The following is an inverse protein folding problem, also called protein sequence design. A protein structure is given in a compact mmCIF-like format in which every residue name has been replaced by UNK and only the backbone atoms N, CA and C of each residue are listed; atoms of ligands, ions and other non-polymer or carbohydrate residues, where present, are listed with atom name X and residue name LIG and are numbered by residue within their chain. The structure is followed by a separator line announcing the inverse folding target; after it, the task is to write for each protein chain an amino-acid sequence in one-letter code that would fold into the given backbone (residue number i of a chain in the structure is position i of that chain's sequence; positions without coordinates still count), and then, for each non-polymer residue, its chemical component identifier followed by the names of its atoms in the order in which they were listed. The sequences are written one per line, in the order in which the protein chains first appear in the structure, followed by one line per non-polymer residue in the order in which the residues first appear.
data_IF_531926213704
#
_entry.id   IF_531926213704
#
_cell.length_a   1.000
_cell.length_b   1.000
_cell.length_c   1.000
_cell.angle_alpha   90.00
_cell.angle_beta   90.00
_cell.angle_gamma   90.00
#
_symmetry.space_group_name_H-M   'P 1'
#
loop_
_entity.id
_entity.type
_entity.pdbx_description
1 polymer ?
#
# COMPACT_ATOMS: atom_id res chain seq x y z
N UNK A 1 0.92 26.04 6.15
CA UNK A 1 1.41 27.25 5.73
C UNK A 1 1.57 28.10 5.07
N UNK A 2 1.72 29.22 4.69
CA UNK A 2 2.07 29.90 3.61
C UNK A 2 3.24 31.13 4.30
N UNK A 3 4.57 30.95 3.17
CA UNK A 3 5.40 31.41 3.96
C UNK A 3 5.91 30.71 5.06
N UNK A 4 6.52 29.92 5.16
CA UNK A 4 6.76 29.01 6.02
C UNK A 4 8.24 28.73 6.49
N UNK A 5 8.94 28.80 7.23
CA UNK A 5 10.05 27.70 7.32
C UNK A 5 9.96 26.27 8.21
N UNK A 6 11.31 25.48 8.01
CA UNK A 6 10.73 24.12 8.67
C UNK A 6 12.08 23.83 8.48
N UNK A 7 12.79 23.89 10.05
CA UNK A 7 13.89 22.94 10.82
C UNK A 7 13.97 21.38 10.85
N UNK A 8 15.13 21.01 10.45
CA UNK A 8 15.66 19.72 10.63
C UNK A 8 16.90 19.27 11.44
N UNK A 9 16.74 18.54 12.09
CA UNK A 9 17.91 18.07 12.65
C UNK A 9 17.98 16.39 13.01
N UNK A 10 19.70 16.11 12.39
CA UNK A 10 19.20 14.46 12.54
C UNK A 10 18.50 13.51 11.96
N UNK A 11 17.73 14.26 10.79
CA UNK A 11 16.89 12.92 10.02
C UNK A 11 15.64 13.76 10.88
N UNK A 12 14.85 14.26 11.93
CA UNK A 12 13.59 14.45 12.24
C UNK A 12 13.56 16.04 12.18
N UNK A 13 12.06 16.41 12.64
CA UNK A 13 11.63 18.00 12.51
C UNK A 13 12.23 18.40 13.65
N UNK A 14 12.35 19.02 13.51
CA UNK A 14 12.90 20.16 14.95
C UNK A 14 11.74 20.76 15.18
N UNK A 15 11.23 21.73 14.55
CA UNK A 15 9.97 23.32 14.54
C UNK A 15 9.46 23.90 13.04
N UNK A 16 8.71 23.86 13.11
CA UNK A 16 7.97 24.95 11.83
C UNK A 16 7.22 26.26 12.16
N UNK A 17 7.23 27.18 11.52
CA UNK A 17 6.67 28.30 11.37
C UNK A 17 6.36 29.22 10.36
N UNK A 18 5.67 30.24 10.71
CA UNK A 18 5.29 31.14 9.47
C UNK A 18 7.20 32.09 9.71
N UNK A 19 7.26 32.49 8.23
CA UNK A 19 8.98 33.64 8.25
C UNK A 19 9.42 34.48 8.99
N UNK A 20 8.37 35.15 9.46
CA UNK A 20 8.80 36.25 10.31
C UNK A 20 8.75 35.74 11.88
N UNK A 21 8.66 34.43 12.25
CA UNK A 21 9.13 33.48 13.26
C UNK A 21 10.46 32.76 12.87
N UNK A 22 10.96 32.88 11.81
CA UNK A 22 11.89 32.70 11.85
C UNK A 22 13.12 32.00 13.07
N UNK A 23 13.83 31.81 13.91
CA UNK A 23 14.91 31.64 14.79
C UNK A 23 16.19 32.29 14.21
N UNK A 24 16.84 33.10 15.09
CA UNK A 24 17.70 33.78 14.41
C UNK A 24 18.93 32.36 15.16
N UNK A 25 19.87 31.89 13.78
CA UNK A 25 20.87 30.51 13.97
C UNK A 25 21.35 30.44 12.95
N UNK A 26 22.45 29.49 12.84
CA UNK A 26 23.07 28.86 11.55
C UNK A 26 22.19 27.45 11.63
N UNK A 27 22.39 27.40 10.23
CA UNK A 27 22.10 26.13 9.38
C UNK A 27 23.49 25.32 8.84
N UNK A 28 23.58 24.32 8.78
CA UNK A 28 24.66 23.69 7.85
C UNK A 28 24.28 23.90 6.28
N UNK A 29 22.87 23.69 6.12
CA UNK A 29 22.21 23.73 4.88
C UNK A 29 21.23 23.95 5.02
N UNK A 30 20.98 25.91 3.94
CA UNK A 30 19.40 26.12 3.82
C UNK A 30 18.78 25.75 2.38
N UNK A 31 17.65 25.60 2.17
CA UNK A 31 16.80 25.17 0.74
C UNK A 31 16.10 26.07 0.94
N UNK A 32 16.14 27.17 -0.39
CA UNK A 32 14.75 28.17 -0.99
C UNK A 32 13.77 27.14 -1.41
N UNK A 33 12.70 27.18 -0.44
CA UNK A 33 11.43 26.67 -0.29
C UNK A 33 10.60 27.77 -1.58
N UNK A 34 11.11 29.36 -1.99
CA UNK A 34 10.04 30.09 -2.77
C UNK A 34 9.37 29.67 -3.54
N UNK A 35 8.09 29.75 -3.52
CA UNK A 35 7.12 29.56 -4.41
C UNK A 35 7.05 28.43 -4.65
N UNK A 36 7.30 27.20 -3.59
CA UNK A 36 7.13 25.56 -4.19
C UNK A 36 6.52 25.07 -2.58
N UNK A 37 5.90 23.57 -2.41
CA UNK A 37 5.07 23.10 -1.89
C UNK A 37 5.77 22.17 -1.08
N UNK A 38 6.15 22.60 0.00
CA UNK A 38 6.83 21.10 0.79
C UNK A 38 5.56 20.37 1.95
N UNK A 39 5.53 19.21 1.86
CA UNK A 39 4.76 18.16 2.22
C UNK A 39 5.43 16.80 3.07
N UNK A 40 4.78 16.05 3.98
CA UNK A 40 5.40 14.94 4.23
C UNK A 40 5.58 13.63 2.94
N UNK A 41 7.10 13.16 3.04
CA UNK A 41 6.38 11.95 1.96
C UNK A 41 5.47 11.39 2.07
N UNK A 42 5.09 10.14 1.18
CA UNK A 42 4.31 9.69 1.32
C UNK A 42 4.59 8.20 1.86
N UNK A 43 3.47 7.76 2.39
CA UNK A 43 3.35 6.08 2.66
C UNK A 43 2.27 5.27 1.33
N UNK A 44 2.82 4.29 1.20
CA UNK A 44 2.28 3.48 0.10
C UNK A 44 1.76 2.18 1.08
N UNK A 45 0.80 1.75 1.57
CA UNK A 45 -0.07 1.25 2.49
C UNK A 45 -0.41 -0.53 1.68
N UNK A 46 -0.34 -0.31 0.69
CA UNK A 46 -0.54 -1.61 0.03
C UNK A 46 0.17 -1.67 -1.22
N UNK A 47 1.12 -2.27 -1.43
CA UNK A 47 1.32 -3.16 -2.89
C UNK A 47 1.91 -4.32 -2.59
N UNK A 48 2.02 -5.67 -4.18
CA UNK A 48 2.47 -6.17 -4.67
C UNK A 48 3.82 -6.45 -5.49
N UNK A 49 4.86 -5.69 -5.27
CA UNK A 49 6.13 -5.34 -6.05
C UNK A 49 6.85 -6.88 -5.72
N UNK A 50 6.94 -7.59 -4.94
CA UNK A 50 7.90 -8.63 -5.32
C UNK A 50 7.13 -9.62 -6.24
N UNK A 51 7.19 -9.56 -7.83
CA UNK A 51 6.75 -10.64 -8.43
C UNK A 51 7.96 -10.95 -9.64
N UNK A 52 7.83 -11.63 -10.17
CA UNK A 52 8.66 -12.77 -11.09
C UNK A 52 8.63 -11.95 -12.38
N UNK A 53 7.35 -11.66 -13.52
CA UNK A 53 7.11 -11.16 -14.21
C UNK A 53 5.87 -10.07 -14.43
N UNK A 54 6.48 -9.07 -15.27
CA UNK A 54 5.10 -8.47 -16.03
C UNK A 54 4.12 -9.38 -16.61
N UNK A 55 2.53 -8.73 -16.73
CA UNK A 55 1.36 -9.23 -17.37
C UNK A 55 0.83 -8.73 -18.32
N UNK A 56 1.65 -8.17 -19.04
CA UNK A 56 1.46 -6.91 -20.01
C UNK A 56 0.51 -8.00 -21.38
N UNK A 57 0.66 -9.17 -21.48
CA UNK A 57 -0.07 -10.13 -22.62
C UNK A 57 -1.56 -9.74 -22.13
N UNK A 58 -1.68 -10.10 -20.91
CA UNK A 58 -3.45 -10.38 -20.36
C UNK A 58 -3.65 -8.75 -20.47
N UNK A 59 -2.97 -7.42 -20.22
CA UNK A 59 -3.48 -6.55 -20.66
C UNK A 59 -3.60 -6.40 -22.26
N UNK A 60 -3.02 -6.85 -23.03
CA UNK A 60 -3.59 -6.60 -24.19
C UNK A 60 -5.13 -7.69 -24.55
N UNK A 61 -5.03 -8.64 -24.08
CA UNK A 61 -5.85 -9.58 -24.19
C UNK A 61 -7.46 -9.15 -23.53
N UNK A 62 -7.07 -8.27 -22.66
CA UNK A 62 -8.08 -7.71 -21.58
C UNK A 62 -8.37 -6.60 -22.80
N UNK A 63 -7.87 -5.96 -23.57
CA UNK A 63 -8.14 -4.57 -24.49
C UNK A 63 -8.84 -5.32 -25.26
N UNK A 64 -8.25 -6.45 -25.97
CA UNK A 64 -9.04 -7.52 -26.60
C UNK A 64 -10.59 -7.87 -26.30
N UNK A 65 -11.07 -7.40 -25.31
CA UNK A 65 -12.04 -7.78 -25.10
C UNK A 65 -12.57 -9.28 -24.32
N UNK A 66 -11.44 -9.85 -23.91
CA UNK A 66 -11.72 -11.13 -23.21
C UNK A 66 -11.68 -10.80 -21.82
N UNK A 67 -12.48 -11.56 -21.40
CA UNK A 67 -12.91 -11.51 -19.42
C UNK A 67 -12.13 -12.00 -18.70
N UNK A 68 -11.94 -11.97 -17.77
CA UNK A 68 -11.17 -12.38 -16.47
C UNK A 68 -11.09 -13.70 -16.57
N UNK A 69 -12.26 -14.55 -16.51
CA UNK A 69 -12.68 -15.82 -16.29
C UNK A 69 -11.80 -16.27 -17.82
N UNK A 70 -11.91 -15.58 -18.89
CA UNK A 70 -11.03 -16.20 -20.36
C UNK A 70 -9.72 -16.21 -20.46
N UNK A 71 -9.06 -15.07 -19.58
CA UNK A 71 -7.59 -14.93 -19.42
C UNK A 71 -7.30 -15.78 -18.35
N UNK A 72 -8.46 -16.32 -17.26
CA UNK A 72 -7.25 -17.26 -16.32
C UNK A 72 -8.00 -18.60 -16.87
N UNK A 73 -8.59 -19.48 -17.89
CA UNK A 73 -8.51 -20.17 -18.43
C UNK A 73 -7.80 -20.36 -19.55
N UNK A 74 -7.14 -19.28 -20.15
CA UNK A 74 -5.36 -19.19 -20.81
C UNK A 74 -4.39 -19.06 -20.04
N UNK A 75 -4.66 -19.55 -18.61
CA UNK A 75 -3.46 -19.52 -17.82
C UNK A 75 -2.93 -18.39 -17.12
N UNK A 76 -3.75 -17.09 -17.35
CA UNK A 76 -3.35 -15.78 -17.11
C UNK A 76 -3.99 -16.03 -15.27
N UNK A 77 -3.34 -14.31 -14.93
CA UNK A 77 -3.80 -14.26 -13.36
C UNK A 77 -3.10 -15.02 -12.48
N UNK A 78 -3.39 -14.43 -11.25
CA UNK A 78 -2.71 -14.60 -9.85
C UNK A 78 -1.85 -16.01 -10.34
N UNK A 79 -2.50 -17.39 -10.52
CA UNK A 79 -2.00 -18.83 -10.83
C UNK A 79 -0.62 -19.01 -11.93
N UNK A 80 -0.96 -17.51 -12.85
CA UNK A 80 0.45 -17.35 -13.81
C UNK A 80 1.39 -16.33 -13.01
N UNK A 81 1.08 -15.76 -12.14
CA UNK A 81 2.41 -15.13 -11.17
C UNK A 81 3.03 -16.15 -10.47
N UNK A 82 2.25 -17.18 -10.14
CA UNK A 82 2.61 -18.01 -8.96
C UNK A 82 3.67 -19.22 -9.86
N UNK A 83 3.46 -19.32 -10.83
CA UNK A 83 4.25 -20.27 -11.40
C UNK A 83 5.15 -19.81 -12.10
N UNK A 84 5.34 -18.49 -12.34
CA UNK A 84 6.68 -17.96 -12.61
C UNK A 84 7.17 -17.20 -11.12
N UNK A 85 7.03 -17.51 -10.42
CA UNK A 85 7.61 -16.80 -9.32
C UNK A 85 8.43 -18.26 -8.71
N UNK A 86 7.45 -19.39 -9.02
CA UNK A 86 8.02 -20.73 -8.20
C UNK A 86 9.28 -20.97 -9.05
N UNK A 87 9.56 -20.79 -10.13
CA UNK A 87 10.90 -21.01 -11.01
C UNK A 87 11.96 -20.05 -10.85
N UNK A 88 11.32 -18.60 -10.34
CA UNK A 88 12.07 -17.50 -10.23
C UNK A 88 13.70 -17.71 -9.41
N UNK A 89 14.93 -17.38 -9.78
CA UNK A 89 15.82 -16.90 -8.39
C UNK A 89 15.55 -15.74 -7.52
N UNK A 90 15.46 -16.43 -6.45
CA UNK A 90 15.59 -15.03 -5.32
C UNK A 90 16.34 -14.09 -5.26
N UNK A 91 17.58 -13.90 -5.95
CA UNK A 91 18.85 -13.27 -5.59
C UNK A 91 18.09 -11.93 -7.01
N UNK A 92 17.75 -12.87 -8.26
CA UNK A 92 17.02 -11.91 -9.34
C UNK A 92 15.81 -11.47 -9.21
N UNK A 93 14.90 -11.86 -8.24
CA UNK A 93 13.44 -11.79 -7.68
C UNK A 93 14.11 -10.13 -6.95
N UNK A 94 14.87 -10.47 -5.70
CA UNK A 94 15.10 -9.26 -4.80
C UNK A 94 15.35 -7.99 -5.56
N UNK A 95 16.81 -8.17 -6.76
CA UNK A 95 17.08 -7.19 -7.61
C UNK A 95 16.36 -6.54 -8.02
N UNK A 96 15.00 -6.97 -8.78
CA UNK A 96 13.78 -6.50 -9.32
C UNK A 96 12.93 -6.07 -8.49
N UNK A 97 12.46 -6.66 -7.41
CA UNK A 97 12.04 -5.68 -6.52
C UNK A 97 12.39 -4.74 -5.86
N UNK A 98 13.78 -4.92 -5.54
CA UNK A 98 14.81 -3.72 -5.13
C UNK A 98 14.30 -2.32 -5.93
N UNK A 99 14.52 -2.98 -7.76
CA UNK A 99 14.79 -1.44 -8.13
C UNK A 99 13.41 -0.78 -8.13
N UNK A 100 12.06 -1.83 -8.04
CA UNK A 100 10.84 -1.00 -7.86
C UNK A 100 10.88 -0.20 -6.63
N UNK A 101 11.24 -0.63 -5.41
CA UNK A 101 11.54 0.53 -4.49
C UNK A 101 12.01 1.71 -4.54
N UNK A 102 12.98 1.71 -5.45
CA UNK A 102 14.23 2.56 -5.75
C UNK A 102 13.53 3.82 -6.59
N UNK A 103 12.70 3.05 -7.37
CA UNK A 103 11.82 4.28 -8.60
C UNK A 103 10.42 4.72 -7.19
N UNK A 104 10.02 3.77 -6.60
CA UNK A 104 8.86 4.35 -5.63
C UNK A 104 9.65 5.74 -4.78
N UNK A 105 10.70 5.32 -4.00
CA UNK A 105 11.46 6.46 -3.36
C UNK A 105 12.15 7.53 -3.96
N UNK A 106 12.36 7.63 -5.37
CA UNK A 106 12.39 8.61 -5.93
C UNK A 106 11.12 9.99 -6.46
N UNK A 107 9.98 9.01 -5.95
CA UNK A 107 8.88 9.66 -6.49
C UNK A 107 7.92 9.99 -5.13
N UNK A 108 8.43 9.97 -4.20
CA UNK A 108 8.55 10.55 -2.56
C UNK A 108 7.86 9.38 -1.69
N UNK A 109 8.12 8.48 -1.44
CA UNK A 109 7.67 6.86 -1.04
C UNK A 109 8.20 6.92 -0.07
N UNK A 110 7.92 7.20 1.15
CA UNK A 110 8.55 6.84 2.24
C UNK A 110 8.68 5.81 3.55
N UNK A 111 7.39 5.37 3.16
CA UNK A 111 6.93 3.88 3.58
C UNK A 111 6.21 2.98 2.79
N UNK A 112 6.45 2.02 2.91
CA UNK A 112 6.20 0.54 2.19
C UNK A 112 5.23 -0.69 2.97
N UNK A 113 4.28 -1.00 2.74
CA UNK A 113 3.80 -2.45 3.11
C UNK A 113 4.24 -3.14 1.33
N UNK A 114 4.85 -4.55 1.54
CA UNK A 114 4.63 -5.35 0.42
C UNK A 114 4.20 -6.49 1.14
N UNK A 115 3.19 -6.98 0.26
CA UNK A 115 2.63 -8.32 0.72
C UNK A 115 3.57 -9.54 -0.42
N UNK A 116 2.65 -10.69 0.00
CA UNK A 116 3.39 -12.13 -0.60
C UNK A 116 2.32 -11.92 -1.18
N UNK A 117 1.22 -13.99 -1.57
CA UNK A 117 0.57 -13.51 -2.03
C UNK A 117 0.54 -14.35 -3.84
N UNK A 118 2.07 -14.08 -4.34
CA UNK A 118 2.30 -15.06 -5.27
C UNK A 118 2.85 -16.28 -5.32
N UNK A 119 2.85 -16.80 -4.29
CA UNK A 119 3.66 -18.20 -4.08
C UNK A 119 2.61 -19.27 -4.10
N UNK A 120 1.63 -19.30 -3.66
CA UNK A 120 0.30 -20.23 -3.37
C UNK A 120 0.96 -21.48 -3.03
N UNK A 121 1.71 -21.69 -2.42
CA UNK A 121 2.87 -22.78 -1.59
C UNK A 121 3.78 -22.20 -0.71
N UNK A 122 3.58 -24.03 0.23
CA UNK A 122 4.78 -23.72 1.21
C UNK A 122 6.12 -22.72 0.91
N UNK A 123 6.55 -23.61 -0.21
CA UNK A 123 8.11 -22.73 -0.30
C UNK A 123 8.17 -21.75 -0.83
N UNK A 124 7.57 -21.09 -1.98
CA UNK A 124 7.32 -20.18 -2.79
C UNK A 124 6.86 -19.00 -2.20
N UNK A 125 5.67 -18.78 -1.15
CA UNK A 125 5.37 -18.13 0.20
C UNK A 125 6.72 -17.54 0.95
N UNK A 126 7.20 -18.17 1.44
CA UNK A 126 8.74 -18.13 2.25
C UNK A 126 9.68 -17.72 1.76
N UNK A 127 9.80 -17.87 0.52
CA UNK A 127 10.67 -17.31 -0.21
C UNK A 127 10.51 -15.82 -0.82
N UNK A 128 9.23 -15.42 -1.30
CA UNK A 128 8.37 -14.19 -1.20
C UNK A 128 8.77 -13.43 0.36
N UNK A 129 8.54 -14.01 1.21
CA UNK A 129 8.63 -13.24 2.54
C UNK A 129 9.96 -12.95 2.88
N UNK A 130 11.08 -14.07 2.65
CA UNK A 130 12.20 -14.01 2.76
C UNK A 130 12.88 -12.52 1.57
N UNK A 131 12.59 -12.65 0.37
CA UNK A 131 12.58 -11.73 -0.24
C UNK A 131 12.44 -10.30 0.21
N UNK A 132 11.12 -9.91 0.91
CA UNK A 132 10.69 -8.38 1.58
C UNK A 132 11.36 -8.87 2.84
N UNK A 133 11.83 -9.40 3.27
CA UNK A 133 12.61 -8.98 4.65
C UNK A 133 14.30 -9.25 4.48
N UNK A 134 14.81 -9.12 2.92
CA UNK A 134 15.78 -8.59 2.73
C UNK A 134 16.00 -7.36 2.09
N UNK A 135 14.65 -6.84 1.59
CA UNK A 135 14.67 -5.55 0.85
C UNK A 135 14.37 -4.18 2.34
N UNK A 136 13.29 -5.03 3.30
CA UNK A 136 13.29 -4.30 4.85
C UNK A 136 14.78 -4.10 5.03
N UNK A 137 15.62 -5.15 5.44
CA UNK A 137 16.98 -4.97 6.01
C UNK A 137 17.88 -4.21 5.00
N UNK A 138 17.44 -3.76 3.66
CA UNK A 138 18.15 -2.97 3.11
C UNK A 138 17.70 -1.72 2.91
N UNK A 139 16.42 -1.48 2.78
CA UNK A 139 16.05 -0.22 2.19
C UNK A 139 16.06 0.92 3.40
N UNK A 140 16.64 2.22 3.13
CA UNK A 140 16.49 3.23 3.94
C UNK A 140 15.26 3.67 4.82
N UNK A 141 14.25 3.04 3.96
CA UNK A 141 12.30 3.46 4.46
C UNK A 141 12.07 2.28 5.66
N UNK A 142 11.17 2.74 6.05
CA UNK A 142 10.05 1.52 7.15
C UNK A 142 9.78 0.60 6.00
N UNK A 143 9.62 -0.99 5.94
CA UNK A 143 9.01 -1.86 5.13
C UNK A 143 8.20 -2.88 5.70
N UNK A 144 6.80 -2.40 6.18
CA UNK A 144 5.93 -3.78 6.40
C UNK A 144 5.94 -4.92 5.44
N UNK A 145 5.80 -5.59 5.60
CA UNK A 145 5.67 -7.38 5.26
C UNK A 145 4.22 -7.70 5.52
N UNK A 146 3.44 -8.37 4.78
CA UNK A 146 2.17 -8.73 4.80
C UNK A 146 2.23 -10.43 4.40
N UNK A 147 1.41 -11.45 4.96
CA UNK A 147 1.64 -12.36 4.81
C UNK A 147 -0.12 -12.55 3.78
N UNK A 148 0.18 -12.75 2.36
CA UNK A 148 -1.27 -13.18 1.57
C UNK A 148 -1.26 -14.42 1.37
N UNK A 149 -0.86 -15.44 1.52
CA UNK A 149 -1.26 -16.64 1.44
C UNK A 149 -2.18 -16.90 1.15
N UNK A 150 -3.45 -16.14 1.11
CA UNK A 150 -4.75 -16.60 1.10
C UNK A 150 -4.90 -15.54 0.00
N UNK A 151 -4.27 -15.19 -0.82
CA UNK A 151 -4.52 -14.46 -2.08
C UNK A 151 -5.46 -15.07 -3.61
N UNK A 152 -5.05 -16.52 -3.31
CA UNK A 152 -6.21 -17.40 -4.12
C UNK A 152 -5.99 -18.98 -4.21
N UNK A 153 -7.10 -19.69 -4.13
CA UNK A 153 -6.42 -21.25 -4.07
C UNK A 153 -5.73 -21.94 -5.30
N UNK A 154 -4.59 -22.48 -5.12
CA UNK A 154 -3.57 -22.72 -6.09
C UNK A 154 -4.55 -24.07 -6.80
N UNK A 155 -4.20 -24.32 -8.06
CA UNK A 155 -4.61 -25.35 -8.60
C UNK A 155 -4.82 -26.85 -7.87
N UNK A 156 -3.46 -27.15 -7.30
CA UNK A 156 -3.28 -28.63 -6.36
C UNK A 156 -4.23 -28.88 -5.28
N UNK A 157 -5.07 -27.37 -4.94
CA UNK A 157 -6.14 -27.56 -4.03
C UNK A 157 -7.67 -27.24 -4.32
N UNK A 158 -7.79 -27.08 -5.62
CA UNK A 158 -8.73 -26.90 -6.54
C UNK A 158 -10.11 -27.76 -5.93
N UNK A 159 -10.14 -28.79 -5.62
CA UNK A 159 -11.06 -29.35 -4.90
C UNK A 159 -10.81 -29.84 -3.07
N UNK A 160 -9.81 -29.18 -2.91
CA UNK A 160 -9.50 -29.37 -1.20
C UNK A 160 -8.74 -27.87 -0.68
N UNK A 161 -10.13 -27.14 -0.75
CA UNK A 161 -9.84 -25.73 0.16
C UNK A 161 -9.73 -25.81 1.42
N UNK A 162 -10.23 -26.72 2.03
CA UNK A 162 -9.85 -27.10 4.00
C UNK A 162 -8.56 -27.65 3.94
N UNK A 163 -7.95 -28.18 2.84
CA UNK A 163 -6.75 -28.66 3.29
C UNK A 163 -5.60 -27.15 2.87
N UNK A 164 -5.97 -26.77 1.89
CA UNK A 164 -4.92 -25.45 1.66
C UNK A 164 -4.94 -24.32 2.60
N UNK A 165 -6.28 -24.13 3.65
CA UNK A 165 -6.61 -23.20 4.75
C UNK A 165 -5.63 -24.14 5.81
N UNK A 166 -5.66 -25.42 5.61
CA UNK A 166 -4.76 -26.22 6.72
C UNK A 166 -2.83 -25.74 6.72
N UNK A 167 -2.71 -26.10 5.26
CA UNK A 167 -1.20 -25.68 4.64
C UNK A 167 -1.01 -24.54 5.34
N UNK A 168 -1.90 -23.53 5.31
CA UNK A 168 -1.43 -21.66 5.33
C UNK A 168 -1.47 -21.79 7.12
N UNK A 169 -2.19 -22.45 7.98
CA UNK A 169 -2.69 -22.16 9.00
C UNK A 169 -1.03 -23.01 10.12
N UNK A 170 -1.02 -24.51 9.76
CA UNK A 170 -0.45 -25.50 10.35
C UNK A 170 0.85 -25.71 9.65
N UNK A 171 1.12 -25.24 8.74
CA UNK A 171 3.04 -25.13 8.23
C UNK A 171 3.57 -23.86 7.92
N UNK A 172 2.58 -22.88 7.42
CA UNK A 172 3.68 -21.62 6.74
C UNK A 172 3.31 -20.68 7.92
N UNK A 173 2.43 -20.47 8.82
CA UNK A 173 2.26 -19.59 9.83
C UNK A 173 3.34 -19.59 10.98
N UNK A 174 3.43 -20.99 11.31
CA UNK A 174 4.52 -21.57 12.41
C UNK A 174 5.91 -20.95 11.68
N UNK A 175 6.11 -21.03 10.75
CA UNK A 175 7.64 -20.48 9.94
C UNK A 175 7.89 -19.60 9.92
N UNK A 176 6.77 -18.81 9.57
CA UNK A 176 6.43 -17.09 9.43
C UNK A 176 6.64 -16.47 10.70
N UNK A 177 6.29 -17.14 11.79
CA UNK A 177 6.35 -16.75 13.20
C UNK A 177 7.86 -17.02 13.58
N UNK A 178 8.30 -18.01 13.44
CA UNK A 178 9.80 -18.44 14.23
C UNK A 178 10.61 -17.66 12.99
N UNK A 179 10.30 -17.16 11.91
CA UNK A 179 11.75 -16.73 11.53
C UNK A 179 11.12 -14.88 11.56
N UNK A 180 10.35 -14.69 12.11
CA UNK A 180 9.82 -12.95 11.94
C UNK A 180 9.51 -12.42 10.40
N UNK A 181 9.08 -13.47 9.24
CA UNK A 181 8.40 -13.00 8.17
C UNK A 181 7.88 -12.22 7.82
N UNK A 182 6.96 -11.66 8.47
CA UNK A 182 5.28 -10.74 8.55
C UNK A 182 5.15 -10.03 9.64
N UNK A 183 4.56 -8.60 9.33
CA UNK A 183 4.22 -7.52 10.21
C UNK A 183 2.41 -8.21 10.54
N UNK A 184 1.89 -8.77 9.52
CA UNK A 184 0.25 -8.60 8.96
C UNK A 184 -0.04 -10.04 8.55
N UNK A 185 -1.12 -10.02 8.73
CA UNK A 185 -1.97 -11.33 7.74
C UNK A 185 -3.33 -10.69 7.07
N UNK A 186 -2.93 -11.00 5.69
CA UNK A 186 -3.70 -10.28 4.55
C UNK A 186 -5.25 -11.70 4.17
N UNK A 187 -6.16 -11.55 3.90
CA UNK A 187 -6.92 -12.24 3.12
C UNK A 187 -7.93 -11.80 2.10
N UNK A 188 -7.98 -12.57 0.97
CA UNK A 188 -8.40 -11.74 0.03
C UNK A 188 -10.29 -12.44 0.50
N UNK A 189 -10.69 -11.59 0.79
CA UNK A 189 -12.34 -11.90 1.48
C UNK A 189 -13.27 -11.23 0.27
N UNK A 190 -13.45 -12.30 -0.79
CA UNK A 190 -13.98 -11.66 -2.15
C UNK A 190 -15.12 -12.68 -2.73
N UNK A 191 -16.05 -12.80 -3.66
CA UNK A 191 -16.81 -13.87 -4.15
C UNK A 191 -15.41 -14.32 -5.31
N UNK A 192 -15.63 -15.61 -4.95
CA UNK A 192 -14.73 -16.51 -5.68
C UNK A 192 -13.07 -16.43 -5.57
N UNK A 193 -13.32 -15.82 -4.23
CA UNK A 193 -11.53 -16.23 -3.03
C UNK A 193 -12.01 -16.75 -1.83
N UNK A 194 -11.68 -15.64 -0.86
CA UNK A 194 -12.34 -16.72 -0.03
C UNK A 194 -13.43 -16.09 0.86
N UNK A 195 -14.14 -17.20 1.37
CA UNK A 195 -15.22 -16.83 2.28
C UNK A 195 -15.59 -15.93 3.28
N UNK A 196 -15.94 -15.66 4.25
CA UNK A 196 -16.26 -14.93 5.67
C UNK A 196 -15.69 -16.27 6.40
N UNK A 197 -16.36 -16.97 6.56
CA UNK A 197 -15.93 -18.21 7.81
C UNK A 197 -14.36 -18.64 7.28
N UNK A 198 -13.74 -18.67 5.98
CA UNK A 198 -12.56 -18.85 5.74
C UNK A 198 -11.76 -17.75 5.54
N UNK A 199 -12.21 -16.34 5.98
CA UNK A 199 -11.73 -15.59 6.33
C UNK A 199 -11.23 -15.79 8.07
N UNK A 200 -12.28 -15.52 8.46
CA UNK A 200 -12.51 -16.15 9.83
C UNK A 200 -11.54 -16.62 10.76
N UNK A 201 -11.65 -17.95 10.37
CA UNK A 201 -10.38 -19.04 10.62
C UNK A 201 -8.75 -18.67 10.16
N UNK A 202 -8.76 -18.27 9.17
CA UNK A 202 -6.94 -17.44 8.86
C UNK A 202 -6.73 -16.67 9.80
N UNK A 203 -7.75 -15.65 9.86
CA UNK A 203 -7.63 -13.79 10.90
C UNK A 203 -7.09 -14.54 12.63
N UNK A 204 -8.02 -15.57 12.44
CA UNK A 204 -7.67 -15.97 14.32
C UNK A 204 -6.88 -16.50 14.17
N UNK A 205 -5.85 -17.60 13.60
CA UNK A 205 -4.73 -18.09 13.25
C UNK A 205 -3.50 -16.96 13.32
N UNK A 206 -3.60 -16.01 12.34
CA UNK A 206 -3.08 -14.87 12.43
C UNK A 206 -2.54 -14.06 14.02
N UNK A 207 -3.78 -14.10 14.42
CA UNK A 207 -3.65 -13.36 16.15
C UNK A 207 -3.04 -14.08 16.46
N UNK A 208 -2.82 -15.14 16.62
CA UNK A 208 -1.89 -16.39 17.21
C UNK A 208 -0.58 -16.54 17.39
N UNK A 209 0.12 -15.76 15.75
CA UNK A 209 1.31 -15.64 16.09
C UNK A 209 1.60 -14.01 15.84
N UNK A 210 0.69 -13.04 16.36
CA UNK A 210 0.89 -11.61 16.35
C UNK A 210 0.94 -10.89 15.44
N UNK A 211 -0.04 -11.53 14.27
CA UNK A 211 0.21 -10.74 12.68
C UNK A 211 -1.25 -9.88 12.96
N UNK A 212 -1.20 -8.82 12.91
CA UNK A 212 -2.05 -7.86 12.71
C UNK A 212 -2.98 -8.74 11.13
N UNK A 213 -4.58 -8.34 11.75
CA UNK A 213 -5.17 -8.09 10.25
C UNK A 213 -5.24 -7.38 9.09
N UNK A 214 -5.51 -7.49 7.93
CA UNK A 214 -5.68 -6.58 6.74
C UNK A 214 -6.93 -7.53 6.05
N UNK A 215 -7.28 -7.39 5.12
CA UNK A 215 -8.19 -7.40 4.36
C UNK A 215 -8.15 -7.26 3.08
N UNK A 216 -8.07 -7.67 2.03
CA UNK A 216 -8.57 -7.16 0.46
C UNK A 216 -9.93 -7.50 0.49
N UNK A 217 -10.96 -6.47 0.60
CA UNK A 217 -12.29 -6.72 0.97
C UNK A 217 -13.47 -5.76 -0.03
N UNK A 218 -14.31 -6.55 -0.67
CA UNK A 218 -15.32 -5.79 -1.53
C UNK A 218 -15.23 -5.07 -2.46
N UNK A 219 -13.87 -6.10 -3.52
CA UNK A 219 -13.25 -5.50 -4.69
C UNK A 219 -14.28 -5.89 -5.75
N UNK A 220 -14.70 -6.87 -5.51
CA UNK A 220 -15.95 -7.28 -6.90
C UNK A 220 -17.24 -7.90 -6.57
N UNK A 221 -17.81 -7.69 -5.83
CA UNK A 221 -19.07 -7.55 -4.75
C UNK A 221 -19.35 -7.56 -2.80
N UNK A 222 -19.97 -7.22 -2.81
CA UNK A 222 -20.51 -6.92 -1.50
C UNK A 222 -20.99 -8.80 -0.50
N UNK A 223 -18.96 -9.03 -0.02
CA UNK A 223 -18.38 -10.24 -0.11
C UNK A 223 -18.17 -10.35 1.59
N UNK A 224 -19.13 -9.30 2.35
CA UNK A 224 -18.33 -9.08 3.75
C UNK A 224 -17.03 -8.96 4.56
N UNK A 225 -16.29 -9.09 3.94
CA UNK A 225 -15.11 -8.92 3.76
C UNK A 225 -14.77 -7.40 5.07
N UNK A 226 -15.46 -6.51 4.60
CA UNK A 226 -15.67 -5.07 5.49
C UNK A 226 -15.97 -5.69 7.31
N UNK A 227 -16.97 -6.34 7.12
CA UNK A 227 -17.89 -6.90 8.62
C UNK A 227 -16.66 -7.73 9.25
N UNK A 228 -16.16 -8.66 8.52
CA UNK A 228 -15.25 -9.54 9.48
C UNK A 228 -13.98 -9.00 9.58
N UNK A 229 -13.30 -7.85 8.64
CA UNK A 229 -12.14 -6.89 8.78
C UNK A 229 -12.49 -6.28 10.28
N UNK A 230 -13.56 -5.57 10.50
CA UNK A 230 -13.58 -4.46 11.53
C UNK A 230 -13.91 -5.88 13.17
N UNK A 231 -14.62 -7.39 12.91
CA UNK A 231 -15.21 -7.87 13.99
C UNK A 231 -13.81 -8.28 14.74
N UNK A 232 -12.55 -8.40 13.40
CA UNK A 232 -10.94 -9.11 13.68
C UNK A 232 -10.38 -7.77 14.23
N UNK A 233 -10.81 -6.40 14.24
CA UNK A 233 -10.14 -5.18 14.53
C UNK A 233 -9.05 -4.90 13.57
N UNK A 234 -9.41 -5.05 12.19
CA UNK A 234 -8.06 -5.41 11.11
C UNK A 234 -7.73 -3.74 11.25
N UNK A 235 -6.04 -3.51 10.79
CA UNK A 235 -5.75 -2.53 10.65
C UNK A 235 -6.50 -1.50 9.32
N UNK A 236 -6.61 -2.35 8.55
CA UNK A 236 -7.21 -1.89 7.23
C UNK A 236 -7.54 -2.59 6.40
N UNK A 237 -9.14 -2.40 5.80
CA UNK A 237 -9.72 -2.72 4.82
C UNK A 237 -9.35 -1.95 3.67
N UNK A 238 -9.56 -3.05 2.59
CA UNK A 238 -8.69 -2.62 1.39
C UNK A 238 -9.33 -2.89 -0.08
N UNK A 239 -8.97 -1.55 -0.87
CA UNK A 239 -10.34 -2.00 -1.99
C UNK A 239 -11.37 -0.74 -2.08
N UNK A 240 -12.69 -1.57 -1.72
CA UNK A 240 -13.77 -1.49 -1.49
C UNK A 240 -14.47 0.06 -2.45
N UNK A 241 -14.75 -1.43 -3.64
CA UNK A 241 -15.09 -0.67 -5.01
C UNK A 241 -16.84 -1.22 -4.73
N UNK A 242 -16.90 -2.07 -3.96
CA UNK A 242 -18.53 -2.66 -3.39
C UNK A 242 -19.15 -2.00 -2.08
N UNK A 243 -18.99 -1.00 -1.94
CA UNK A 243 -19.75 -0.14 -0.65
C UNK A 243 -21.18 0.35 -0.08
N UNK A 244 -21.76 -0.28 0.47
CA UNK A 244 -23.19 0.69 1.20
C UNK A 244 -23.39 0.79 2.21
N UNK A 245 -24.73 1.76 2.45
CA UNK A 245 -24.85 1.90 4.05
C UNK A 245 -24.08 0.74 4.99
N UNK A 246 -24.53 -0.33 4.93
CA UNK A 246 -24.17 -1.82 5.77
C UNK A 246 -22.43 -1.48 6.06
N UNK A 247 -21.82 -1.79 5.13
CA UNK A 247 -20.33 -1.75 5.06
C UNK A 247 -19.49 -0.13 5.84
N UNK A 248 -19.94 1.00 5.75
CA UNK A 248 -20.08 2.23 6.11
C UNK A 248 -20.48 2.07 7.75
N UNK A 249 -21.59 2.14 8.24
CA UNK A 249 -21.88 1.97 9.44
C UNK A 249 -21.31 1.21 9.99
N UNK A 250 -20.80 -0.17 9.69
CA UNK A 250 -19.88 -1.33 10.28
C UNK A 250 -18.44 -0.70 10.49
N UNK A 251 -17.96 0.42 9.81
CA UNK A 251 -16.64 0.97 9.74
C UNK A 251 -16.99 2.10 10.44
N UNK A 252 -17.75 3.09 10.67
CA UNK A 252 -18.46 4.39 11.77
C UNK A 252 -17.98 3.75 13.24
N UNK A 253 -17.14 4.68 14.00
CA UNK A 253 -15.96 4.23 15.60
C UNK A 253 -15.44 3.24 15.90
N UNK A 254 -14.86 2.94 14.22
CA UNK A 254 -13.89 1.71 14.84
C UNK A 254 -12.67 2.31 14.42
N UNK A 255 -11.69 1.52 14.23
CA UNK A 255 -10.26 2.41 14.18
C UNK A 255 -9.34 1.60 13.07
N UNK A 256 -10.17 0.31 12.07
CA UNK A 256 -10.07 -0.15 10.75
C UNK A 256 -10.30 1.09 9.85
N UNK A 257 -8.74 1.56 9.04
CA UNK A 257 -8.69 2.37 8.13
C UNK A 257 -9.59 1.75 6.84
N UNK A 258 -10.33 2.54 6.21
CA UNK A 258 -10.88 2.08 4.66
C UNK A 258 -9.52 2.61 3.69
N UNK A 259 -8.54 2.09 3.19
CA UNK A 259 -7.99 1.78 1.83
C UNK A 259 -8.39 2.38 0.18
N UNK A 260 -8.28 3.01 0.02
CA UNK A 260 -8.54 3.14 -1.55
C UNK A 260 -7.84 2.78 -2.83
N UNK A 261 -7.63 1.94 -3.57
CA UNK A 261 -6.80 1.70 -4.17
C UNK A 261 -7.05 1.96 -6.20
N UNK A 262 -7.26 3.35 -5.90
CA UNK A 262 -8.20 3.63 -7.54
C UNK A 262 -7.05 3.44 -8.81
N UNK A 263 -5.72 3.55 -8.52
CA UNK A 263 -5.01 2.75 -9.61
C UNK A 263 -5.88 1.40 -10.25
N UNK A 264 -6.14 0.54 -9.05
CA UNK A 264 -6.50 -0.53 -9.57
C UNK A 264 -8.27 -0.01 -10.24
N UNK A 265 -9.16 0.35 -9.60
CA UNK A 265 -10.28 0.83 -10.45
C UNK A 265 -10.01 1.28 -11.93
N UNK A 266 -8.90 2.55 -11.65
CA UNK A 266 -8.68 2.80 -13.26
C UNK A 266 -8.55 1.83 -13.95
N UNK A 267 -7.02 0.70 -13.77
CA UNK A 267 -6.91 -0.15 -14.95
C UNK A 267 -7.73 -1.17 -15.40
N UNK A 268 -7.85 -1.55 -14.56
CA UNK A 268 -9.31 -2.67 -14.91
C UNK A 268 -10.95 -1.68 -15.46
N UNK A 269 -10.75 -0.40 -15.58
CA UNK A 269 -11.94 0.11 -15.83
C UNK A 269 -13.17 -0.54 -14.77
N UNK A 270 -13.15 -0.70 -13.79
CA UNK A 270 -14.55 -1.26 -12.48
C UNK A 270 -14.68 0.26 -12.09
N UNK A 271 -15.97 0.26 -11.66
CA UNK A 271 -16.51 1.36 -10.97
C UNK A 271 -15.55 1.17 -9.83
N UNK A 272 -15.36 2.90 -9.56
CA UNK A 272 -14.05 3.20 -8.58
C UNK A 272 -15.07 2.94 -6.75
N UNK A 273 -14.09 2.76 -5.67
CA UNK A 273 -14.51 2.95 -4.35
C UNK A 273 -15.05 4.34 -4.46
N UNK A 274 -16.44 4.44 -3.43
CA UNK A 274 -16.95 5.52 -3.53
C UNK A 274 -16.21 6.86 -2.00
N UNK A 275 -15.16 6.97 -2.25
CA UNK A 275 -14.71 8.01 -1.23
C UNK A 275 -14.85 9.13 -0.83
N UNK A 276 -15.75 9.66 -1.89
CA UNK A 276 -17.04 10.85 -1.16
C UNK A 276 -17.71 10.78 -0.38
N UNK A 277 -18.51 9.24 -0.43
CA UNK A 277 -19.44 9.02 0.30
C UNK A 277 -18.98 8.37 1.67
N UNK A 278 -18.12 7.99 1.76
CA UNK A 278 -17.22 7.43 2.62
C UNK A 278 -16.47 8.86 3.41
N UNK A 279 -15.79 9.68 2.95
CA UNK A 279 -15.52 10.46 3.92
C UNK A 279 -16.69 11.96 4.15
N UNK A 280 -17.64 12.03 3.60
CA UNK A 280 -18.87 12.74 4.15
C UNK A 280 -19.70 11.93 4.75
N UNK A 281 -19.56 10.66 5.02
CA UNK A 281 -19.83 10.29 6.13
C UNK A 281 -19.12 10.16 7.69
N UNK A 282 -18.36 10.60 7.64
CA UNK A 282 -17.24 10.93 8.72
C UNK A 282 -16.04 9.96 8.95
N UNK A 283 -15.99 9.18 7.96
CA UNK A 283 -14.74 8.05 7.66
C UNK A 283 -13.64 8.62 7.42
N UNK A 284 -12.50 8.37 8.29
CA UNK A 284 -10.88 9.22 6.96
C UNK A 284 -10.57 7.52 6.28
N UNK A 285 -10.47 8.00 5.48
CA UNK A 285 -9.67 7.15 3.84
C UNK A 285 -8.27 7.36 3.80
N UNK A 286 -7.50 5.91 3.33
CA UNK A 286 -5.84 6.07 3.28
C UNK A 286 -6.22 5.80 1.33
N UNK A 287 -4.95 6.32 1.10
CA UNK A 287 -4.73 5.60 -0.80
C UNK A 287 -3.81 5.15 -0.70
N UNK A 288 -3.48 4.02 -1.96
CA UNK A 288 -2.85 3.21 -1.82
C UNK A 288 -2.42 2.97 -3.42
N UNK A 289 -1.23 2.47 -3.84
CA UNK A 289 -1.15 2.28 -5.00
C UNK A 289 -1.66 1.27 -5.87
N UNK A 290 -1.50 -0.23 -4.63
CA UNK A 290 -1.66 -1.57 -5.24
C UNK A 290 -0.85 -2.41 -6.27
N UNK A 291 0.61 -1.25 -6.18
CA UNK A 291 1.66 -1.55 -7.03
C UNK A 291 1.52 -3.02 -7.38
N UNK A 292 1.08 -3.37 -8.40
CA UNK A 292 0.96 -5.13 -8.95
C UNK A 292 1.42 -5.56 -10.33
N UNK A 293 1.51 -6.98 -10.92
CA UNK A 293 1.87 -6.41 -12.36
C UNK A 293 0.51 -6.75 -13.19
N UNK A 294 -0.70 -7.08 -12.75
CA UNK A 294 -1.73 -7.58 -12.96
C UNK A 294 -3.20 -6.81 -13.12
N UNK A 295 -3.19 -5.80 -12.30
CA UNK A 295 -4.07 -4.52 -11.63
C UNK A 295 -3.82 -3.27 -12.02
N UNK A 296 -2.51 -3.07 -11.59
CA UNK A 296 -1.90 -1.85 -10.77
C UNK A 296 -0.33 -1.79 -11.40
N UNK A 297 -0.47 -1.42 -12.39
CA UNK A 297 1.51 -1.74 -12.95
C UNK A 297 2.02 -0.34 -12.53
N UNK A 298 1.83 0.39 -11.28
CA UNK A 298 2.85 1.69 -11.48
C UNK A 298 2.44 1.79 -9.81
N UNK A 299 3.87 2.44 -9.10
CA UNK A 299 3.85 2.68 -7.43
C UNK A 299 4.63 4.13 -7.44
N UNK A 300 3.34 4.87 -8.79
CA UNK A 300 3.58 6.35 -8.56
C UNK A 300 2.35 7.19 -7.51
N UNK A 301 2.70 7.37 -6.62
CA UNK A 301 1.91 8.21 -5.45
C UNK A 301 1.48 9.43 -6.29
N UNK A 302 2.00 10.02 -6.85
CA UNK A 302 1.82 11.54 -7.62
C UNK A 302 0.88 11.01 -8.44
N UNK A 303 0.58 9.95 -9.06
CA UNK A 303 -0.50 9.62 -10.26
C UNK A 303 -1.68 8.96 -8.85
N UNK A 304 -1.73 8.46 -8.20
CA UNK A 304 -2.25 7.99 -7.29
C UNK A 304 -3.39 9.30 -6.54
N UNK A 305 -2.68 10.45 -6.10
CA UNK A 305 -3.56 11.51 -5.73
C UNK A 305 -4.04 12.35 -6.69
N UNK A 306 -3.54 12.46 -7.83
CA UNK A 306 -4.86 12.42 -9.53
C UNK A 306 -5.85 11.47 -9.46
N UNK A 307 -5.48 10.48 -9.22
CA UNK A 307 -6.74 9.44 -9.56
C UNK A 307 -7.49 9.54 -8.33
N UNK A 308 -7.31 10.05 -7.38
CA UNK A 308 -8.02 10.22 -5.80
C UNK A 308 -8.67 11.49 -6.27
N UNK A 309 -8.26 12.76 -6.88
CA UNK A 309 -9.00 13.75 -7.08
C UNK A 309 -9.97 13.88 -8.49
N UNK A 310 -9.29 13.28 -9.61
CA UNK A 310 -10.42 13.20 -10.54
C UNK A 310 -11.46 12.02 -10.55
N UNK A 311 -10.98 10.52 -10.26
CA UNK A 311 -11.51 9.84 -10.18
C UNK A 311 -12.79 9.02 -9.05
N UNK A 312 -12.00 9.49 -7.60
CA UNK A 312 -12.85 9.33 -6.46
C UNK A 312 -13.48 10.75 -5.97
N UNK A 313 -13.14 11.79 -6.55
CA UNK A 313 -13.68 12.79 -6.45
C UNK A 313 -13.43 13.55 -4.83
N UNK A 314 -12.20 12.88 -4.53
CA UNK A 314 -11.64 13.76 -3.36
C UNK A 314 -10.96 14.82 -3.81
N UNK A 315 -10.77 16.08 -2.65
CA UNK A 315 -10.29 17.15 -3.16
C UNK A 315 -8.97 17.20 -2.38
N UNK A 316 -7.92 18.18 -3.49
CA UNK A 316 -6.65 17.78 -2.94
C UNK A 316 -6.11 17.71 -1.71
N UNK A 317 -6.57 18.68 -0.57
CA UNK A 317 -6.25 18.48 0.53
C UNK A 317 -6.70 16.82 1.20
N UNK A 318 -7.17 16.30 0.59
CA UNK A 318 -8.07 14.97 1.28
C UNK A 318 -7.31 13.94 0.60
N UNK A 319 -6.68 14.28 -0.40
CA UNK A 319 -5.80 13.26 -1.62
C UNK A 319 -4.46 12.88 -0.53
N UNK A 320 -3.59 14.31 -0.40
CA UNK A 320 -2.38 14.79 0.82
C UNK A 320 -2.65 13.64 2.04
N UNK A 321 -3.66 14.11 2.71
CA UNK A 321 -4.15 13.29 4.00
C UNK A 321 -4.34 11.91 3.97
N UNK A 322 -4.72 11.10 2.79
CA UNK A 322 -4.82 9.99 2.47
C UNK A 322 -3.77 9.27 2.34
N UNK A 323 -2.88 9.92 1.27
CA UNK A 323 -1.37 9.25 0.89
C UNK A 323 -0.25 9.50 2.28
N UNK A 324 -0.33 10.30 3.09
CA UNK A 324 0.60 10.62 4.17
C UNK A 324 -0.02 10.41 5.54
N UNK A 325 -0.87 11.22 6.06
CA UNK A 325 -1.45 10.64 7.41
C UNK A 325 -1.85 9.36 8.03
N UNK A 326 -2.90 9.42 7.08
CA UNK A 326 -3.90 7.66 7.01
C UNK A 326 -3.29 6.92 6.90
N UNK A 327 -2.10 6.78 5.55
CA UNK A 327 -1.67 5.71 4.88
C UNK A 327 -0.25 5.13 5.66
N UNK A 328 -0.18 6.29 6.78
CA UNK A 328 1.40 5.98 8.14
C UNK A 328 0.19 5.19 8.70
N UNK A 329 -0.80 5.79 9.06
CA UNK A 329 -1.33 4.68 9.91
C UNK A 329 -2.26 3.55 9.74
N UNK A 330 -2.09 3.31 8.51
CA UNK A 330 -2.43 1.93 7.73
C UNK A 330 -1.21 0.53 7.57
N UNK A 331 0.17 1.44 8.16
CA UNK A 331 1.05 0.90 8.50
C UNK A 331 1.86 0.74 10.03
N UNK A 332 0.60 1.07 10.66
CA UNK A 332 1.00 2.03 12.12
C UNK A 332 2.79 2.22 12.26
N UNK A 333 2.99 3.42 11.75
CA UNK A 333 3.93 4.33 11.41
C UNK A 333 3.76 5.94 11.95
N UNK A 334 2.44 6.37 12.26
CA UNK A 334 1.35 7.64 12.56
C UNK A 334 2.81 8.24 13.50
N UNK A 335 3.24 7.78 14.50
CA UNK A 335 4.08 8.13 15.61
C UNK A 335 5.42 8.64 14.84
N UNK A 336 5.69 8.10 13.75
CA UNK A 336 7.03 8.49 13.07
C UNK A 336 7.28 9.32 11.78
N UNK A 337 5.80 8.95 11.03
CA UNK A 337 5.79 9.33 9.18
C UNK A 337 4.19 10.19 9.53
N UNK A 338 4.21 10.78 8.29
CA UNK A 338 2.67 11.23 8.44
C UNK A 338 2.25 12.59 7.93
N UNK A 339 2.92 13.06 8.87
CA UNK A 339 2.75 14.75 9.29
C UNK A 339 4.39 15.15 9.43
N UNK A 340 4.38 16.69 9.31
CA UNK A 340 5.60 17.46 9.61
C UNK A 340 5.73 18.16 11.07
N UNK A 341 5.42 16.97 11.95
CA UNK A 341 4.95 17.50 13.33
C UNK A 341 6.57 17.65 13.95
N UNK A 342 7.01 18.44 14.81
CA UNK A 342 7.93 17.99 15.47
C UNK A 342 8.21 17.22 16.42
N UNK A 343 9.68 16.17 16.38
CA UNK A 343 10.32 14.75 16.90
C UNK A 343 10.00 13.83 15.70
N UNK A 344 8.96 13.79 14.70
CA UNK A 344 9.02 13.26 13.55
C UNK A 344 10.05 12.57 12.90
N UNK A 345 10.16 11.63 11.96
CA UNK A 345 11.00 11.91 10.48
C UNK A 345 11.11 12.81 9.80
N UNK A 346 12.01 13.43 9.13
CA UNK A 346 11.79 14.60 8.10
C UNK A 346 12.20 13.82 6.96
N UNK A 347 10.77 13.28 6.92
CA UNK A 347 10.22 13.06 5.28
C UNK A 347 9.65 13.57 4.92
N UNK A 348 10.05 14.26 3.69
CA UNK A 348 9.67 15.39 3.09
C UNK A 348 9.90 15.33 1.41
N UNK A 349 8.96 15.97 0.62
CA UNK A 349 8.93 16.16 -0.50
C UNK A 349 8.92 17.91 -0.49
N UNK A 350 9.50 18.35 -1.95
CA UNK A 350 9.64 19.08 -2.18
C UNK A 350 8.89 19.40 -3.41
N UNK A 351 8.29 20.35 -3.93
CA UNK A 351 8.17 20.43 -5.38
C UNK A 351 8.79 21.51 -6.19
N UNK A 352 8.72 21.62 -7.02
CA UNK A 352 9.34 22.84 -8.28
C UNK A 352 8.10 23.47 -8.24
N UNK A 353 8.85 25.23 -8.31
CA UNK A 353 7.75 26.17 -8.35
C UNK A 353 6.33 25.78 -8.88
N UNK A 354 5.39 25.75 -7.99
CA UNK A 354 4.06 25.91 -8.67
C UNK A 354 3.30 26.73 -8.50
N UNK A 355 1.83 27.21 -8.93
CA UNK A 355 1.08 27.97 -8.74
C UNK A 355 0.36 27.93 -7.55
N UNK A 356 0.26 26.41 -6.85
CA UNK A 356 -0.61 26.73 -5.78
C UNK A 356 -0.35 24.82 -5.35
N UNK A 357 -0.88 24.55 -3.95
CA UNK A 357 -0.71 22.87 -4.21
C UNK A 357 -1.85 22.11 -4.62
N UNK A 358 -2.85 22.72 -5.44
CA UNK A 358 -3.55 21.76 -5.88
C UNK A 358 -3.19 21.54 -7.35
N UNK A 359 -2.29 21.67 -7.74
CA UNK A 359 -1.39 21.64 -9.01
C UNK A 359 -0.81 20.09 -8.84
N UNK A 360 -0.36 19.97 -7.32
CA UNK A 360 0.36 18.83 -7.58
C UNK A 360 -0.54 17.46 -8.07
N UNK A 361 -2.21 17.64 -7.67
CA UNK A 361 -3.20 16.49 -8.36
C UNK A 361 -3.84 17.06 -9.84
N UNK A 362 -3.32 17.86 -9.77
CA UNK A 362 -4.32 18.38 -11.17
C UNK A 362 -3.09 18.14 -12.45
N UNK A 363 -1.56 18.53 -12.34
CA UNK A 363 -0.78 18.35 -13.39
C UNK A 363 -0.06 16.90 -13.31
N UNK A 364 -1.28 15.51 -14.11
CA UNK A 364 -0.78 14.30 -13.12
C UNK A 364 0.15 13.37 -13.78
N UNK A 365 0.91 14.34 -15.12
CA UNK A 365 1.77 13.59 -15.90
C UNK A 365 2.94 14.60 -15.53
N UNK A 366 2.82 15.61 -14.86
CA UNK A 366 4.19 16.64 -14.91
C UNK A 366 4.77 16.13 -13.55
N UNK A 367 6.44 16.10 -13.87
CA UNK A 367 7.41 15.62 -12.73
C UNK A 367 7.60 16.70 -11.47
N UNK A 368 6.44 17.05 -10.93
CA UNK A 368 6.83 18.16 -10.23
C UNK A 368 7.59 18.19 -8.49
N UNK A 369 7.74 16.84 -8.45
CA UNK A 369 9.01 16.46 -7.33
C UNK A 369 10.23 16.53 -7.44
N UNK A 370 10.94 17.49 -6.79
CA UNK A 370 11.97 18.26 -6.57
C UNK A 370 13.13 17.69 -5.95
N UNK A 371 12.88 17.26 -4.92
CA UNK A 371 13.50 16.75 -3.34
C UNK A 371 12.80 15.89 -3.35
N UNK A 372 13.20 14.59 -2.64
CA UNK A 372 13.20 13.86 -1.40
C UNK A 372 14.43 13.75 -0.69
N UNK A 373 13.18 13.89 0.68
CA UNK A 373 14.35 13.44 1.99
C UNK A 373 13.85 12.41 2.58
N UNK A 374 14.04 11.63 3.14
CA UNK A 374 14.20 9.99 3.51
C UNK A 374 14.23 9.87 5.19
N UNK A 375 13.96 11.10 6.34
CA UNK A 375 14.17 11.15 7.16
C UNK A 375 15.46 10.32 8.06
N UNK A 376 16.79 9.97 6.99
CA UNK A 376 17.98 9.37 7.52
C UNK A 376 18.86 10.60 8.64
N UNK A 377 19.34 9.98 10.24
CA UNK A 377 20.59 10.75 10.40
C UNK A 377 21.69 10.33 9.15
N UNK A 378 22.25 11.61 9.13
CA UNK A 378 23.60 11.92 8.47
C UNK A 378 24.37 10.69 9.30
N UNK A 379 25.07 9.67 8.72
CA UNK A 379 25.50 8.79 9.39
C UNK A 379 26.88 9.71 10.06
N UNK A 380 27.46 9.17 11.31
CA UNK A 380 27.88 9.80 11.99
C UNK A 380 29.42 9.73 11.73
N UNK A 381 30.06 11.31 11.26
CA UNK A 381 31.50 11.47 10.49
C UNK A 381 32.61 10.82 11.43
#
# INVERSE_FOLDING_TARGET
LENAWLETENGRVVDFGPMDTLPSGHADLVVDGSGRVLMPAFADSHTHIVFARWRESEFVDRIGGLSYEEIAQKGGGILNSALALADADPIRLLDDAYARVEAMMAQGTAALEIKSGYGLSEASELKMLRVIRQIKERAPIPVKASFLGAHAVPLAYKNDRVGYINLLIDRILPQIAAEGLADYMDVFCDRGFFTVPETDRLLEAGWKYGLRPKIHANELDFSGGVQIGVQHNALSVDHLECMGEAEIQALLGTETMPTLLPGTAFFLGLHPPPARTLIDSGLGVALASDYNPGSSPSGSMPFVLSLGCVLLKMKPIETFAAATMNAAYALELQSELGTLSPGKRAALVLSRPVSSPDFLCYAYTEPWIERVELGRSLPSS
#
